data_IF_883437830550
#
_entry.id   IF_883437830550
#
_cell.length_a   1.000
_cell.length_b   1.000
_cell.length_c   1.000
_cell.angle_alpha   90.00
_cell.angle_beta   90.00
_cell.angle_gamma   90.00
#
_symmetry.space_group_name_H-M   'P 1'
#
loop_
_entity.id
_entity.type
_entity.pdbx_description
1 polymer ?
#
# COMPACT_ATOMS: atom_id res chain seq x y z
N UNK A 1 -27.07 2.80 29.46
CA UNK A 1 -27.52 1.89 31.36
C UNK A 1 -28.97 2.23 31.44
N UNK A 2 -29.29 3.27 31.53
CA UNK A 2 -30.28 3.38 31.75
C UNK A 2 -31.56 3.16 31.04
N UNK A 3 -31.28 3.26 29.92
CA UNK A 3 -32.57 2.72 28.84
C UNK A 3 -32.86 1.54 28.76
N UNK A 4 -31.40 0.89 28.87
CA UNK A 4 -31.50 -1.05 29.11
C UNK A 4 -32.00 -1.47 30.43
N UNK A 5 -31.90 -1.01 31.38
CA UNK A 5 -32.58 -0.90 32.98
C UNK A 5 -34.11 -1.21 32.59
N UNK A 6 -34.73 0.22 31.99
CA UNK A 6 -35.89 0.79 31.85
C UNK A 6 -36.66 -0.58 30.94
N UNK A 7 -35.78 -1.10 29.74
CA UNK A 7 -36.30 -1.70 28.93
C UNK A 7 -36.43 -3.23 29.33
N UNK A 8 -35.13 -3.82 30.39
CA UNK A 8 -35.43 -5.04 31.62
C UNK A 8 -36.96 -5.07 32.31
N UNK A 9 -36.84 -3.72 33.02
CA UNK A 9 -37.87 -3.90 33.63
C UNK A 9 -39.13 -3.69 33.43
N UNK A 10 -38.82 -3.24 32.33
CA UNK A 10 -40.57 -3.22 31.53
C UNK A 10 -40.73 -4.51 30.94
N UNK A 11 -39.89 -5.41 30.27
CA UNK A 11 -40.34 -6.58 29.73
C UNK A 11 -39.97 -8.12 29.70
N UNK A 12 -39.51 -8.01 31.58
CA UNK A 12 -39.11 -8.88 32.33
C UNK A 12 -38.61 -10.02 31.77
N UNK A 13 -38.27 -10.76 31.06
CA UNK A 13 -37.29 -11.44 30.40
C UNK A 13 -37.16 -11.50 28.87
N UNK A 14 -36.15 -10.53 28.15
CA UNK A 14 -35.68 -10.55 27.37
C UNK A 14 -34.87 -11.33 26.49
N UNK A 15 -35.25 -12.44 26.18
CA UNK A 15 -34.21 -13.58 25.61
C UNK A 15 -33.39 -13.33 24.81
N UNK A 16 -32.08 -12.78 24.66
CA UNK A 16 -31.31 -12.78 23.71
C UNK A 16 -30.53 -13.84 22.79
N UNK A 17 -30.83 -14.99 23.19
CA UNK A 17 -30.67 -16.14 22.37
C UNK A 17 -31.73 -16.99 21.73
N UNK A 18 -31.09 -17.29 20.77
CA UNK A 18 -31.93 -18.06 19.85
C UNK A 18 -31.29 -19.52 20.30
N UNK A 19 -33.22 -20.48 20.29
CA UNK A 19 -32.60 -22.05 20.49
C UNK A 19 -31.33 -22.77 20.01
N UNK A 20 -31.08 -21.95 18.69
CA UNK A 20 -30.03 -22.41 17.63
C UNK A 20 -28.91 -21.78 18.06
N UNK A 21 -28.51 -20.66 18.88
CA UNK A 21 -27.77 -20.29 19.21
C UNK A 21 -27.44 -20.62 20.48
N UNK A 22 -28.31 -21.32 21.45
CA UNK A 22 -27.79 -21.69 22.85
C UNK A 22 -27.04 -22.87 22.31
N UNK A 23 -27.55 -23.98 21.31
CA UNK A 23 -26.60 -25.61 21.37
C UNK A 23 -25.46 -24.54 20.63
N UNK A 24 -25.05 -24.06 20.25
CA UNK A 24 -24.22 -23.80 19.24
C UNK A 24 -23.02 -23.65 19.79
N UNK A 25 -22.64 -23.54 21.62
CA UNK A 25 -21.39 -23.21 22.35
C UNK A 25 -21.61 -24.31 23.26
N UNK A 26 -23.10 -24.70 23.59
CA UNK A 26 -23.23 -24.97 25.00
C UNK A 26 -22.07 -26.62 24.92
N UNK A 27 -21.95 -27.53 24.00
CA UNK A 27 -21.16 -28.72 24.16
C UNK A 27 -19.45 -28.50 23.46
N UNK A 28 -18.85 -27.54 23.41
CA UNK A 28 -17.83 -27.21 23.05
C UNK A 28 -16.83 -26.74 24.26
N UNK A 29 -16.00 -28.39 24.91
CA UNK A 29 -15.12 -28.08 26.14
C UNK A 29 -14.19 -28.62 25.26
N UNK A 30 -13.73 -27.33 24.59
CA UNK A 30 -12.15 -26.54 24.26
C UNK A 30 -11.31 -26.82 25.24
N UNK A 31 -10.51 -28.05 25.64
CA UNK A 31 -9.12 -27.45 26.45
C UNK A 31 -8.12 -26.62 26.17
N UNK A 32 -8.54 -25.73 26.32
CA UNK A 32 -7.37 -24.21 25.49
C UNK A 32 -6.46 -24.74 26.18
N UNK A 33 -6.05 -25.06 27.23
CA UNK A 33 -5.24 -24.54 28.65
C UNK A 33 -4.26 -26.07 28.58
N UNK A 34 -4.91 -27.56 28.07
CA UNK A 34 -4.32 -28.60 27.63
C UNK A 34 -3.69 -28.97 26.37
N UNK A 35 -4.13 -27.94 25.47
CA UNK A 35 -3.32 -27.71 24.19
C UNK A 35 -2.51 -26.49 23.93
N UNK A 36 -2.21 -25.61 25.11
CA UNK A 36 -1.30 -24.20 24.92
C UNK A 36 0.03 -24.43 24.30
N UNK A 37 0.79 -25.92 24.57
CA UNK A 37 2.00 -26.18 23.95
C UNK A 37 1.99 -26.15 22.97
N UNK A 38 0.43 -26.65 21.84
CA UNK A 38 1.01 -27.25 20.65
C UNK A 38 0.42 -25.45 20.26
N UNK A 39 -0.42 -24.64 20.58
CA UNK A 39 -0.01 -23.36 20.42
C UNK A 39 0.88 -22.73 20.50
N UNK A 40 1.38 -22.76 21.05
CA UNK A 40 2.72 -22.32 21.55
C UNK A 40 3.89 -22.72 20.12
N UNK A 41 3.77 -24.03 20.01
CA UNK A 41 4.90 -25.12 18.72
C UNK A 41 4.60 -23.94 17.47
N UNK A 42 3.06 -23.79 17.08
CA UNK A 42 2.61 -23.77 15.48
C UNK A 42 3.02 -22.15 15.63
N UNK A 43 2.89 -20.81 16.87
CA UNK A 43 3.01 -19.32 17.23
C UNK A 43 4.83 -19.83 16.70
N UNK A 44 5.46 -20.23 17.04
CA UNK A 44 7.08 -20.18 16.91
C UNK A 44 7.55 -20.67 15.42
N UNK A 45 7.00 -21.89 14.97
CA UNK A 45 6.79 -22.37 13.50
C UNK A 45 6.55 -21.03 12.63
N UNK A 46 5.38 -20.50 13.05
CA UNK A 46 4.76 -19.44 11.46
C UNK A 46 5.52 -18.00 12.31
N UNK A 47 6.11 -17.70 13.35
CA UNK A 47 7.10 -16.77 13.31
C UNK A 47 8.66 -17.26 12.83
N UNK A 48 8.99 -18.36 12.91
CA UNK A 48 10.21 -18.98 12.09
C UNK A 48 10.35 -18.40 10.46
N UNK A 49 8.97 -19.25 10.06
CA UNK A 49 8.89 -19.29 8.64
C UNK A 49 8.71 -17.93 7.94
N UNK A 50 7.89 -16.60 8.91
CA UNK A 50 8.17 -15.29 8.83
C UNK A 50 9.13 -14.94 8.88
N UNK A 51 10.38 -15.20 9.65
CA UNK A 51 11.89 -14.32 9.72
C UNK A 51 12.44 -14.91 8.20
N UNK A 52 12.44 -15.96 7.91
CA UNK A 52 13.08 -16.62 7.12
C UNK A 52 12.43 -16.31 5.50
N UNK A 53 11.15 -16.20 5.60
CA UNK A 53 10.86 -15.71 4.44
C UNK A 53 11.00 -13.84 4.00
N UNK A 54 11.49 -13.32 5.53
CA UNK A 54 11.16 -12.00 5.25
C UNK A 54 12.77 -12.16 4.82
N UNK A 55 13.87 -12.92 5.76
CA UNK A 55 15.10 -12.45 5.08
C UNK A 55 15.64 -13.13 3.68
N UNK A 56 14.51 -13.87 2.82
CA UNK A 56 15.20 -14.37 1.81
C UNK A 56 14.30 -13.40 0.66
N UNK A 57 13.13 -12.97 0.94
CA UNK A 57 12.04 -12.08 -0.13
C UNK A 57 12.13 -10.44 0.20
N UNK A 58 12.78 -10.01 1.71
CA UNK A 58 12.92 -9.03 2.02
C UNK A 58 11.88 -7.60 1.95
N UNK A 59 11.23 -6.91 2.22
CA UNK A 59 10.32 -6.07 2.00
C UNK A 59 9.97 -5.23 1.07
N UNK A 60 9.24 -5.47 0.00
CA UNK A 60 8.80 -4.39 -1.22
C UNK A 60 8.02 -3.21 -0.28
N UNK A 61 8.79 -2.53 0.00
CA UNK A 61 8.40 -1.13 0.65
C UNK A 61 7.86 -0.19 -0.75
N UNK A 62 7.32 0.61 -0.35
CA UNK A 62 6.38 1.31 -1.47
C UNK A 62 7.46 2.74 -1.44
N UNK A 63 7.17 3.58 -2.50
CA UNK A 63 8.08 4.34 -3.24
C UNK A 63 8.50 5.93 -1.87
N UNK A 64 7.20 5.40 -0.77
CA UNK A 64 7.64 6.35 0.35
C UNK A 64 8.29 6.34 1.23
N UNK A 65 8.76 5.04 1.07
CA UNK A 65 10.00 4.72 2.00
C UNK A 65 11.55 4.59 1.60
N UNK A 66 11.34 4.24 0.08
CA UNK A 66 12.70 4.05 -0.49
C UNK A 66 13.03 5.34 -1.48
N UNK A 67 12.11 5.89 -1.50
CA UNK A 67 12.00 7.07 -2.64
C UNK A 67 11.39 6.93 -3.90
N UNK A 68 11.27 8.09 -4.76
CA UNK A 68 11.18 7.52 -5.85
C UNK A 68 10.53 8.87 -6.87
N UNK A 69 10.35 9.02 -7.60
CA UNK A 69 9.43 10.12 -8.69
C UNK A 69 7.97 9.74 -9.10
N UNK A 70 7.45 10.25 -8.60
CA UNK A 70 5.67 9.77 -8.49
C UNK A 70 5.32 10.51 -9.88
N UNK A 71 4.51 10.43 -10.75
CA UNK A 71 3.17 10.76 -12.03
C UNK A 71 2.03 10.38 -11.60
N UNK A 72 1.36 11.56 -11.80
CA UNK A 72 -0.18 11.32 -11.24
C UNK A 72 -0.92 11.38 -13.57
N UNK A 73 -0.73 10.65 -14.14
CA UNK A 73 -1.09 10.42 -15.49
C UNK A 73 -2.44 10.65 -15.59
N UNK A 74 -2.97 11.58 -16.48
CA UNK A 74 -4.88 11.09 -16.72
C UNK A 74 -4.64 11.07 -18.11
N UNK A 75 -5.48 9.82 -18.90
CA UNK A 75 -5.91 9.49 -20.01
C UNK A 75 -6.88 9.97 -20.50
N UNK A 76 -7.37 10.03 -22.07
CA UNK A 76 -9.11 10.44 -22.28
C UNK A 76 -9.79 9.57 -22.13
N UNK A 77 -9.33 8.14 -21.98
CA UNK A 77 -10.45 7.16 -22.00
C UNK A 77 -9.88 6.28 -20.33
N UNK A 78 -10.85 5.53 -19.70
CA UNK A 78 -10.55 4.51 -18.57
C UNK A 78 -9.70 3.58 -19.05
N UNK A 79 -8.46 3.59 -18.72
CA UNK A 79 -7.14 2.61 -19.18
C UNK A 79 -6.96 1.65 -17.42
N UNK A 80 -6.69 0.45 -18.26
CA UNK A 80 -6.32 -0.75 -17.01
C UNK A 80 -4.82 -0.44 -16.30
N UNK A 81 -4.77 -0.91 -14.92
CA UNK A 81 -3.09 -0.54 -14.68
C UNK A 81 -2.16 -1.64 -15.55
N UNK A 82 -2.62 -3.01 -15.40
CA UNK A 82 -1.58 -4.03 -15.87
C UNK A 82 -1.44 -3.50 -17.15
N UNK A 83 -2.11 -2.63 -18.02
CA UNK A 83 -2.04 -2.51 -19.59
C UNK A 83 -0.95 -1.24 -19.49
N UNK A 84 -1.01 -0.39 -18.50
CA UNK A 84 0.24 0.88 -18.20
C UNK A 84 1.30 0.07 -17.74
N UNK A 85 1.25 -1.24 -17.18
CA UNK A 85 2.43 -1.14 -16.55
C UNK A 85 2.76 -2.48 -17.88
N UNK A 86 2.41 -3.31 -18.34
CA UNK A 86 3.20 -3.74 -19.73
C UNK A 86 3.91 -2.94 -20.66
N UNK A 87 3.45 -1.84 -20.72
CA UNK A 87 3.79 -0.79 -21.50
C UNK A 87 5.32 -0.51 -21.21
N UNK A 88 5.38 -0.02 -19.82
CA UNK A 88 6.30 0.60 -19.13
C UNK A 88 7.57 -0.75 -19.05
N UNK A 89 7.10 -1.96 -18.72
CA UNK A 89 7.80 -2.55 -18.74
C UNK A 89 8.45 -2.80 -20.23
N UNK A 90 7.60 -2.87 -20.76
CA UNK A 90 8.47 -3.40 -22.27
C UNK A 90 9.34 -1.81 -22.47
N UNK A 91 9.12 -0.75 -22.52
CA UNK A 91 9.90 0.27 -22.80
C UNK A 91 11.13 0.10 -21.60
N UNK A 92 10.85 -0.06 -20.81
CA UNK A 92 12.17 0.40 -19.67
C UNK A 92 12.80 -0.56 -20.12
N UNK A 93 12.79 -1.92 -20.47
CA UNK A 93 13.42 -3.08 -20.65
C UNK A 93 14.51 -2.50 -21.75
N UNK A 94 14.40 -1.84 -22.56
CA UNK A 94 15.80 -1.51 -23.60
C UNK A 94 16.25 -0.26 -23.02
N UNK A 95 16.45 0.20 -21.81
CA UNK A 95 17.48 1.25 -21.29
C UNK A 95 18.30 0.24 -20.44
N UNK A 96 19.16 0.07 -20.59
CA UNK A 96 20.57 -0.43 -20.07
C UNK A 96 19.96 -0.52 -18.62
N UNK A 97 20.05 0.71 -18.06
CA UNK A 97 20.10 1.59 -16.49
C UNK A 97 18.74 1.27 -16.15
N UNK A 98 17.78 0.76 -16.66
CA UNK A 98 16.47 0.97 -16.37
C UNK A 98 15.92 -0.86 -15.86
N UNK A 99 16.47 -1.87 -16.91
CA UNK A 99 15.90 -2.89 -16.86
C UNK A 99 15.55 -3.71 -15.82
N UNK A 100 16.20 -3.10 -14.62
CA UNK A 100 15.89 -3.82 -13.14
C UNK A 100 15.29 -2.70 -11.99
N UNK A 101 14.31 -1.70 -12.57
CA UNK A 101 13.92 -0.58 -11.87
C UNK A 101 12.56 -1.08 -11.70
N UNK A 102 12.20 -1.05 -10.52
CA UNK A 102 10.74 -1.22 -9.84
C UNK A 102 9.82 0.15 -10.36
N UNK A 103 8.74 -0.15 -10.68
CA UNK A 103 7.78 1.02 -10.68
C UNK A 103 6.42 0.24 -10.40
N UNK A 104 5.67 1.07 -9.77
CA UNK A 104 4.01 0.59 -9.11
C UNK A 104 3.04 1.82 -10.03
N UNK A 105 2.08 0.55 -10.61
CA UNK A 105 0.92 1.24 -11.16
C UNK A 105 -0.03 1.53 -10.64
N UNK A 106 -0.97 2.40 -10.01
CA UNK A 106 -1.95 2.32 -9.52
C UNK A 106 -3.20 3.40 -10.00
N UNK A 107 -4.64 3.15 -10.16
CA UNK A 107 -5.51 3.60 -10.22
C UNK A 107 -5.45 4.86 -9.02
N UNK A 108 -5.95 6.45 -9.31
CA UNK A 108 -5.66 7.22 -9.12
C UNK A 108 -7.08 8.31 -9.02
N UNK A 109 -7.89 8.23 -8.27
CA UNK A 109 -9.24 9.07 -8.35
C UNK A 109 -9.81 8.36 -9.47
N UNK A 110 -9.82 9.05 -10.19
CA UNK A 110 -11.23 8.60 -11.97
C UNK A 110 -10.19 7.66 -12.68
N UNK A 111 -11.29 6.86 -13.09
CA UNK A 111 -11.38 5.92 -13.52
C UNK A 111 -10.40 6.25 -15.00
N UNK A 112 -9.70 7.23 -15.43
CA UNK A 112 -8.95 7.54 -16.22
C UNK A 112 -7.61 8.53 -15.90
N UNK A 113 -7.44 7.84 -14.44
CA UNK A 113 -5.97 8.47 -13.82
C UNK A 113 -5.35 7.51 -13.36
N UNK A 114 -4.13 7.21 -13.84
CA UNK A 114 -2.96 6.43 -13.12
C UNK A 114 -1.74 7.42 -11.95
N UNK A 115 -1.59 7.02 -11.02
CA UNK A 115 -0.19 6.90 -10.47
C UNK A 115 0.59 6.18 -10.69
N UNK A 116 1.59 6.26 -11.08
CA UNK A 116 2.98 5.85 -11.98
C UNK A 116 3.84 6.46 -11.04
N UNK A 117 5.21 5.23 -10.03
CA UNK A 117 6.49 5.43 -9.42
C UNK A 117 7.36 4.97 -9.82
N UNK A 118 8.48 5.29 -9.95
CA UNK A 118 9.31 4.83 -10.55
C UNK A 118 10.27 5.51 -10.07
N UNK A 119 11.56 4.22 -9.28
CA UNK A 119 13.02 4.55 -9.07
C UNK A 119 13.89 4.95 -10.02
N UNK A 120 13.71 5.30 -11.06
CA UNK A 120 14.64 5.19 -12.17
C UNK A 120 14.80 6.85 -11.82
N UNK A 121 16.58 6.71 -11.72
CA UNK A 121 17.10 8.15 -11.85
C UNK A 121 16.80 8.98 -10.76
N UNK A 122 16.02 8.53 -9.54
CA UNK A 122 15.22 9.15 -8.66
C UNK A 122 16.07 10.03 -7.29
N UNK A 123 17.51 9.62 -7.45
CA UNK A 123 18.62 10.38 -7.05
C UNK A 123 18.97 11.49 -8.03
N UNK A 124 18.93 11.61 -8.41
CA UNK A 124 19.53 12.61 -9.45
C UNK A 124 18.28 13.80 -9.82
N UNK A 125 18.56 15.10 -9.52
CA UNK A 125 17.84 16.00 -9.14
C UNK A 125 18.20 16.93 -10.69
N UNK A 126 18.75 16.28 -11.33
CA UNK A 126 18.70 17.45 -13.15
C UNK A 126 17.55 17.44 -13.42
N UNK A 127 17.56 18.59 -14.40
CA UNK A 127 16.41 18.87 -15.31
C UNK A 127 16.42 18.11 -16.23
N UNK A 128 17.82 17.53 -16.45
CA UNK A 128 18.07 16.61 -17.85
C UNK A 128 17.20 14.85 -17.41
N UNK A 129 17.70 14.52 -16.49
CA UNK A 129 16.93 13.32 -15.93
C UNK A 129 15.95 13.52 -15.77
N UNK A 130 14.87 14.29 -15.25
CA UNK A 130 13.74 14.57 -15.27
C UNK A 130 12.97 14.59 -17.05
N UNK A 131 14.13 15.37 -17.71
CA UNK A 131 13.25 15.31 -19.09
C UNK A 131 13.28 14.31 -19.80
N UNK A 132 14.39 13.16 -19.19
CA UNK A 132 14.90 11.54 -19.94
C UNK A 132 13.32 11.05 -19.56
N UNK A 133 13.18 11.31 -18.36
CA UNK A 133 11.94 9.93 -17.64
C UNK A 133 10.86 10.58 -18.15
N UNK A 134 10.51 11.60 -18.22
CA UNK A 134 9.13 12.41 -19.13
C UNK A 134 8.78 11.55 -20.16
N UNK A 135 10.42 11.67 -21.24
CA UNK A 135 10.38 10.96 -21.87
C UNK A 135 9.93 9.61 -22.13
N UNK A 136 10.80 8.99 -21.65
CA UNK A 136 9.79 7.37 -21.57
C UNK A 136 9.01 6.75 -20.68
N UNK A 137 8.19 7.93 -20.45
CA UNK A 137 7.09 7.72 -19.91
C UNK A 137 5.73 7.50 -21.42
N UNK A 138 6.26 9.12 -22.10
CA UNK A 138 5.42 9.98 -23.43
C UNK A 138 5.92 8.49 -24.27
N UNK A 139 7.23 7.93 -24.45
CA UNK A 139 7.44 6.40 -24.86
C UNK A 139 6.38 6.08 -25.13
N UNK A 140 5.96 5.18 -23.94
CA UNK A 140 5.74 4.40 -23.21
C UNK A 140 4.35 3.89 -23.32
N UNK A 141 3.80 5.49 -23.01
CA UNK A 141 2.09 5.69 -22.74
C UNK A 141 1.32 6.38 -24.12
N UNK A 142 2.03 6.97 -25.13
CA UNK A 142 1.45 8.16 -26.15
C UNK A 142 0.54 6.97 -26.70
N UNK A 143 1.00 5.60 -27.10
CA UNK A 143 -0.14 4.95 -27.88
C UNK A 143 -1.35 4.26 -27.15
N UNK A 144 -1.63 4.68 -25.60
CA UNK A 144 -2.65 4.28 -25.24
C UNK A 144 -4.02 5.50 -25.00
N UNK A 145 -3.23 6.74 -26.10
CA UNK A 145 -4.64 7.56 -25.89
C UNK A 145 -5.51 7.04 -27.44
N UNK A 146 -6.91 7.77 -27.24
CA UNK A 146 -7.11 7.41 -28.76
C UNK A 146 -6.91 8.69 -29.64
N UNK A 147 -6.09 9.61 -29.02
CA UNK A 147 -5.51 10.62 -30.19
C UNK A 147 -4.27 11.21 -30.04
N UNK A 148 -3.16 11.25 -31.47
CA UNK A 148 -2.19 11.38 -31.20
C UNK A 148 -1.49 12.74 -30.00
N UNK A 149 -1.43 12.10 -29.06
CA UNK A 149 -0.60 13.56 -28.36
C UNK A 149 0.72 13.72 -28.34
N UNK A 150 1.01 14.82 -28.54
CA UNK A 150 2.28 15.39 -28.69
C UNK A 150 3.24 15.51 -27.24
N UNK A 151 4.64 15.53 -27.09
CA UNK A 151 5.26 15.10 -25.97
C UNK A 151 5.13 16.52 -25.19
N UNK A 152 5.14 17.63 -25.68
CA UNK A 152 4.82 18.93 -24.92
C UNK A 152 3.32 19.22 -24.24
N UNK A 153 2.27 18.60 -25.15
CA UNK A 153 0.87 18.56 -24.35
C UNK A 153 0.81 17.42 -23.27
N UNK A 154 2.09 16.44 -23.41
CA UNK A 154 1.87 15.42 -22.27
C UNK A 154 2.10 16.02 -20.91
N UNK A 155 3.51 16.92 -20.85
CA UNK A 155 4.15 16.79 -20.59
C UNK A 155 3.79 18.15 -19.55
N UNK A 156 2.73 18.77 -19.91
CA UNK A 156 2.03 20.39 -19.85
C UNK A 156 1.18 19.79 -18.36
N UNK A 157 1.65 20.21 -17.20
CA UNK A 157 1.23 20.12 -16.05
C UNK A 157 0.25 21.12 -15.98
N UNK A 158 0.12 22.52 -16.62
CA UNK A 158 -0.62 23.18 -16.66
C UNK A 158 -2.55 23.02 -17.78
N UNK A 159 -2.24 22.24 -18.16
CA UNK A 159 -3.30 21.73 -19.07
C UNK A 159 -4.43 20.84 -18.59
N UNK A 160 -5.07 20.76 -17.72
CA UNK A 160 -5.81 19.98 -16.97
C UNK A 160 -6.88 19.02 -17.65
N UNK A 161 -6.13 18.85 -19.16
CA UNK A 161 -7.08 17.98 -20.07
C UNK A 161 -6.47 16.61 -20.01
N UNK A 162 -5.67 16.53 -20.26
CA UNK A 162 -4.78 14.99 -20.35
C UNK A 162 -3.44 15.00 -20.30
N UNK A 163 -2.34 13.97 -19.79
CA UNK A 163 -1.17 13.90 -20.05
C UNK A 163 -0.58 13.77 -18.02
N UNK A 164 0.65 14.38 -17.72
CA UNK A 164 0.97 14.54 -16.36
C UNK A 164 0.83 15.66 -16.00
N UNK A 165 -0.61 14.94 -14.92
CA UNK A 165 -1.13 15.90 -13.70
C UNK A 165 0.12 16.57 -12.86
N UNK A 166 0.15 15.72 -12.40
CA UNK A 166 1.28 16.31 -11.34
C UNK A 166 2.76 15.01 -11.05
N UNK A 167 3.89 15.44 -11.01
CA UNK A 167 4.96 14.92 -11.15
C UNK A 167 5.58 15.74 -9.95
N UNK A 168 5.80 14.47 -8.89
CA UNK A 168 6.48 14.52 -7.51
C UNK A 168 7.72 13.62 -6.85
N UNK A 169 8.68 14.37 -6.52
CA UNK A 169 9.90 13.19 -6.29
C UNK A 169 10.16 13.58 -4.99
N UNK A 170 10.52 11.79 -4.49
CA UNK A 170 10.48 11.97 -3.10
C UNK A 170 12.09 11.54 -3.17
N UNK A 171 13.05 12.28 -2.38
CA UNK A 171 14.63 11.99 -2.51
C UNK A 171 14.78 10.84 -1.15
N UNK A 172 15.67 10.34 -1.77
CA UNK A 172 15.74 9.29 -0.84
C UNK A 172 16.09 9.72 0.95
N UNK A 173 16.97 10.82 0.82
CA UNK A 173 16.69 11.23 2.81
C UNK A 173 15.09 11.53 3.30
N UNK A 174 14.24 12.09 2.51
CA UNK A 174 13.35 12.49 3.14
C UNK A 174 12.65 10.72 3.28
N UNK A 175 12.66 9.98 2.23
CA UNK A 175 12.64 8.87 2.47
C UNK A 175 13.13 8.19 3.63
N UNK A 176 14.40 7.89 3.83
CA UNK A 176 15.04 7.30 5.03
C UNK A 176 14.72 7.45 5.64
N UNK A 177 13.94 9.31 6.51
CA UNK A 177 13.81 9.62 7.43
C UNK A 177 12.60 9.45 8.11
N UNK A 178 11.61 9.16 7.11
CA UNK A 178 9.95 9.05 6.91
C UNK A 178 9.99 6.80 7.53
N UNK A 179 11.10 6.70 7.01
CA UNK A 179 11.15 5.15 7.50
C UNK A 179 11.76 5.10 8.70
N UNK A 180 12.64 5.94 9.30
CA UNK A 180 12.85 5.76 10.74
C UNK A 180 12.43 6.24 11.73
N UNK A 181 11.30 7.11 11.60
CA UNK A 181 10.26 7.68 12.04
C UNK A 181 8.99 7.08 12.32
N UNK A 182 8.39 6.31 11.34
CA UNK A 182 7.74 4.92 11.99
C UNK A 182 8.22 3.92 12.31
N UNK A 183 9.23 3.36 12.05
CA UNK A 183 10.04 2.22 12.93
C UNK A 183 9.75 3.05 14.20
N UNK A 184 10.11 3.77 14.33
CA UNK A 184 10.12 4.47 16.08
C UNK A 184 8.73 4.65 16.44
N UNK A 185 7.93 5.55 15.52
CA UNK A 185 6.54 5.54 16.95
C UNK A 185 6.15 4.57 16.80
N UNK A 186 6.30 3.40 15.80
CA UNK A 186 5.55 1.90 16.56
C UNK A 186 5.93 1.37 17.46
N UNK A 187 8.02 1.39 17.69
CA UNK A 187 8.28 1.14 18.63
C UNK A 187 7.91 1.60 20.22
N UNK A 188 7.66 2.88 20.01
CA UNK A 188 7.30 3.36 21.26
C UNK A 188 5.58 3.23 21.45
N UNK A 189 5.16 3.45 20.31
CA UNK A 189 3.96 2.50 20.78
C UNK A 189 3.35 1.66 21.36
N UNK A 190 4.04 0.43 21.00
CA UNK A 190 4.28 -0.94 21.60
C UNK A 190 4.63 -0.82 23.32
N UNK A 191 5.56 0.04 22.99
CA UNK A 191 6.09 0.12 24.71
C UNK A 191 5.08 0.67 25.73
N UNK A 192 4.62 1.65 25.25
CA UNK A 192 3.33 2.81 25.87
C UNK A 192 2.70 1.97 26.40
N UNK A 193 2.15 1.18 25.05
CA UNK A 193 0.71 -0.02 25.19
C UNK A 193 0.96 -0.73 26.55
N UNK A 194 2.40 -1.47 26.26
CA UNK A 194 2.81 -2.59 26.51
C UNK A 194 2.78 -2.20 28.73
N UNK A 195 3.13 -0.80 28.75
CA UNK A 195 3.22 -0.29 30.27
C UNK A 195 2.06 0.09 30.73
N UNK A 196 1.18 0.59 30.01
CA UNK A 196 -0.21 1.00 30.55
C UNK A 196 -1.28 -0.43 30.72
N UNK A 197 -0.47 -1.32 30.01
CA UNK A 197 -1.12 -2.76 30.22
C UNK A 197 -0.88 -3.07 31.78
N UNK A 198 0.58 -2.88 31.72
CA UNK A 198 1.16 -3.47 32.86
C UNK A 198 0.51 -3.05 34.01
N UNK A 199 0.99 -1.69 34.28
CA UNK A 199 0.44 -0.91 34.83
C UNK A 199 -1.45 -1.05 35.51
N UNK A 200 -1.80 -0.72 34.75
CA UNK A 200 -3.49 -1.20 34.58
C UNK A 200 -4.07 -2.57 35.33
N UNK A 201 -3.22 -3.60 35.16
CA UNK A 201 -3.34 -4.70 35.31
C UNK A 201 -2.32 -5.81 36.26
#
# INVERSE_FOLDING_TARGET
RLLIEAIVAKFGHISFSRKWSENLMGNAHFDFLGKSKISYIVMIVVLAVSRVSFAVRGLNMGAEFTGGRAYVIRFDRPVQAEEVRMKLQDVFSGYEDAANVSFEVKQYGNENQMRIVTQYKYDDTSDEATSEVDRILYDALHGLYGYPITFENFRNTQNDINGILTADKIGPSIAKDMTWGAIWSVLFSLIAIGLYISLRF
#
